data_IF_051356085027
#
_entry.id   IF_051356085027
#
_cell.length_a   1.000
_cell.length_b   1.000
_cell.length_c   1.000
_cell.angle_alpha   90.00
_cell.angle_beta   90.00
_cell.angle_gamma   90.00
#
_symmetry.space_group_name_H-M   'P 1'
#
loop_
_entity.id
_entity.type
_entity.pdbx_description
1 polymer ?
#
# COMPACT_ATOMS: atom_id res chain seq x y z
N UNK A 1 18.06 -5.42 19.74
CA UNK A 1 16.99 -3.84 18.92
C UNK A 1 16.62 -4.07 17.53
N UNK A 2 17.24 -5.23 16.72
CA UNK A 2 17.48 -4.98 15.20
C UNK A 2 16.11 -4.72 14.47
N UNK A 3 14.83 -5.11 14.67
CA UNK A 3 13.71 -5.38 13.48
C UNK A 3 12.62 -3.94 13.93
N UNK A 4 13.07 -3.10 15.01
CA UNK A 4 11.98 -1.93 15.18
C UNK A 4 12.07 -0.20 14.17
N UNK A 5 12.93 -0.37 13.70
CA UNK A 5 13.55 0.38 13.03
C UNK A 5 12.74 0.58 11.17
N UNK A 6 12.36 -0.48 11.12
CA UNK A 6 11.64 -1.06 9.74
C UNK A 6 10.01 -0.73 9.85
N UNK A 7 9.57 -0.21 11.13
CA UNK A 7 8.05 0.22 11.41
C UNK A 7 8.44 1.89 10.48
N UNK A 8 9.57 2.31 10.80
CA UNK A 8 9.44 3.79 10.34
C UNK A 8 10.36 3.72 8.57
N UNK A 9 11.22 3.06 8.69
CA UNK A 9 11.61 2.76 7.64
C UNK A 9 11.20 2.52 6.38
N UNK A 10 10.39 1.37 6.41
CA UNK A 10 9.27 1.19 5.22
C UNK A 10 8.12 1.71 4.89
N UNK A 11 7.57 2.21 5.70
CA UNK A 11 6.48 3.34 4.88
C UNK A 11 7.39 4.60 4.78
N UNK A 12 8.18 4.92 5.79
CA UNK A 12 8.53 6.29 5.11
C UNK A 12 9.41 5.80 3.79
N UNK A 13 10.08 5.29 2.73
CA UNK A 13 10.34 4.84 1.80
C UNK A 13 9.48 4.63 0.59
N UNK A 14 8.31 3.80 1.44
CA UNK A 14 6.60 3.89 -0.05
C UNK A 14 6.35 5.25 -0.07
N UNK A 15 6.03 6.35 0.78
CA UNK A 15 6.00 7.64 1.12
C UNK A 15 6.63 8.42 0.11
N UNK A 16 7.98 7.72 0.05
CA UNK A 16 9.03 8.98 -0.74
C UNK A 16 9.15 8.49 -2.40
N UNK A 17 9.18 7.22 -2.24
CA UNK A 17 9.13 6.35 -3.81
C UNK A 17 7.83 6.56 -4.85
N UNK A 18 6.18 6.63 -3.87
CA UNK A 18 5.30 6.65 -4.92
C UNK A 18 5.01 8.31 -4.47
N UNK A 19 5.92 9.19 -4.16
CA UNK A 19 5.91 10.80 -4.05
C UNK A 19 6.27 10.95 -5.12
N UNK A 20 7.99 10.51 -5.56
CA UNK A 20 8.49 10.57 -6.87
C UNK A 20 7.75 10.38 -7.99
N UNK A 21 6.84 9.60 -7.95
CA UNK A 21 5.84 9.48 -9.68
C UNK A 21 5.11 10.72 -9.66
N UNK A 22 4.78 11.36 -9.03
CA UNK A 22 3.56 11.84 -8.63
C UNK A 22 3.74 13.76 -9.93
N UNK A 23 5.11 13.94 -9.74
CA UNK A 23 5.55 14.96 -10.65
C UNK A 23 5.30 14.58 -12.13
N UNK A 24 5.50 13.12 -12.46
CA UNK A 24 5.34 12.89 -13.53
C UNK A 24 3.87 12.65 -14.10
N UNK A 25 3.01 12.92 -13.51
CA UNK A 25 1.45 13.02 -13.77
C UNK A 25 1.01 14.55 -13.41
N UNK A 26 1.89 15.72 -13.29
CA UNK A 26 1.23 16.69 -12.91
C UNK A 26 0.55 17.10 -11.56
N UNK A 27 0.61 16.05 -10.59
CA UNK A 27 -0.32 16.03 -9.60
C UNK A 27 0.96 16.16 -8.44
N UNK A 28 1.56 16.74 -8.31
CA UNK A 28 2.84 16.95 -7.19
C UNK A 28 1.86 17.94 -6.32
N UNK A 29 1.45 17.90 -5.48
CA UNK A 29 0.57 18.83 -4.28
C UNK A 29 0.15 18.25 -3.05
N UNK A 30 -0.30 18.84 -1.87
CA UNK A 30 -0.39 18.42 -1.17
C UNK A 30 -1.99 17.49 -0.68
N UNK A 31 -2.65 17.66 -1.63
CA UNK A 31 -3.82 16.30 -1.52
C UNK A 31 -3.16 15.26 -1.98
N UNK A 32 -2.27 15.14 -3.07
CA UNK A 32 -2.07 13.88 -4.18
C UNK A 32 -0.95 13.29 -2.82
N UNK A 33 -0.53 14.33 -2.46
CA UNK A 33 1.04 13.43 -1.15
C UNK A 33 -0.32 12.76 -0.31
N UNK A 34 -1.20 13.60 0.27
CA UNK A 34 -2.12 12.74 1.52
C UNK A 34 -2.90 11.44 0.88
N UNK A 35 -3.25 11.37 -0.49
CA UNK A 35 -3.77 10.00 -1.21
C UNK A 35 -2.49 8.87 -0.97
N UNK A 36 -1.34 9.33 -1.61
CA UNK A 36 -0.15 8.96 -1.58
C UNK A 36 -0.10 8.07 -0.03
N UNK A 37 -0.14 8.75 0.94
CA UNK A 37 0.11 8.59 2.54
C UNK A 37 -0.53 7.71 2.60
N UNK A 38 -2.65 7.53 2.57
CA UNK A 38 -3.67 7.14 2.94
C UNK A 38 -3.29 5.92 2.06
N UNK A 39 -3.07 5.95 0.89
CA UNK A 39 -3.70 4.38 -0.01
C UNK A 39 -2.13 3.58 -0.08
N UNK A 40 -1.04 4.06 -0.34
CA UNK A 40 0.20 3.34 0.11
C UNK A 40 0.67 3.29 1.29
N UNK A 41 1.23 4.32 1.96
CA UNK A 41 1.74 4.05 3.23
C UNK A 41 1.58 3.80 4.44
N UNK A 42 -0.22 3.88 4.52
CA UNK A 42 -0.62 3.33 5.84
C UNK A 42 -0.93 1.79 5.58
N UNK A 43 -1.07 1.14 4.15
CA UNK A 43 -0.75 -0.09 4.22
C UNK A 43 0.46 -1.00 4.75
N UNK A 44 1.83 -0.17 4.17
CA UNK A 44 3.07 -0.42 4.07
C UNK A 44 3.36 -0.51 5.66
N UNK A 45 2.74 0.56 6.67
CA UNK A 45 3.39 0.55 8.34
C UNK A 45 2.33 -0.90 8.45
N UNK A 46 1.08 -0.97 7.98
CA UNK A 46 0.55 -2.07 9.24
C UNK A 46 1.02 -3.40 8.42
N UNK A 47 1.77 -3.63 7.70
CA UNK A 47 2.10 -4.69 7.24
C UNK A 47 3.54 -4.66 7.64
N UNK A 48 4.19 -4.01 7.76
CA UNK A 48 5.39 -3.58 8.81
C UNK A 48 5.16 -4.14 10.57
N UNK A 49 4.33 -3.52 10.79
CA UNK A 49 3.60 -4.33 12.08
C UNK A 49 3.69 -5.53 12.30
N UNK A 50 3.16 -6.15 11.33
CA UNK A 50 2.92 -7.83 11.32
C UNK A 50 4.29 -8.19 11.24
N UNK A 51 4.80 -8.11 10.40
CA UNK A 51 6.71 -8.56 10.05
C UNK A 51 7.18 -9.00 11.54
N UNK A 52 6.93 -7.36 12.37
CA UNK A 52 7.72 -7.56 13.80
C UNK A 52 6.98 -8.45 14.64
N UNK A 53 5.43 -8.10 14.90
CA UNK A 53 4.68 -9.37 15.55
C UNK A 53 5.48 -10.57 15.30
N UNK A 54 4.81 -11.48 14.24
CA UNK A 54 5.52 -12.73 13.71
C UNK A 54 7.19 -12.74 13.58
N UNK A 55 7.32 -11.97 13.68
CA UNK A 55 9.29 -12.14 13.35
C UNK A 55 9.74 -12.58 11.81
N UNK A 56 8.77 -12.42 10.93
CA UNK A 56 9.03 -12.84 9.30
C UNK A 56 10.63 -12.68 9.37
N UNK A 57 10.87 -13.37 8.29
CA UNK A 57 12.27 -13.97 7.97
C UNK A 57 12.66 -13.21 6.63
N UNK A 58 14.15 -13.04 6.18
CA UNK A 58 14.11 -12.61 4.86
C UNK A 58 13.72 -13.56 3.33
N UNK A 59 13.93 -14.33 4.16
CA UNK A 59 13.57 -16.36 2.66
C UNK A 59 12.32 -16.23 3.13
N UNK A 60 10.99 -15.79 3.42
CA UNK A 60 9.38 -16.36 3.83
C UNK A 60 9.13 -14.96 2.79
N UNK A 61 9.42 -15.43 1.33
CA UNK A 61 8.77 -14.22 0.34
C UNK A 61 7.48 -14.43 -0.14
N UNK A 62 7.09 -15.12 -0.03
CA UNK A 62 5.86 -15.95 -0.36
C UNK A 62 4.59 -15.18 0.39
N UNK A 63 4.93 -15.05 1.97
CA UNK A 63 4.29 -14.81 3.50
C UNK A 63 4.36 -13.66 3.50
N UNK A 64 5.58 -13.06 2.55
CA UNK A 64 5.61 -11.30 2.58
C UNK A 64 4.59 -10.70 1.77
N UNK A 65 4.84 -11.22 0.47
CA UNK A 65 3.87 -11.40 -0.62
C UNK A 65 2.28 -11.57 -0.47
N UNK A 66 2.03 -12.53 -0.01
CA UNK A 66 0.65 -12.58 0.16
C UNK A 66 0.30 -11.32 1.37
N UNK A 67 0.87 -11.48 2.40
CA UNK A 67 0.14 -10.93 3.24
C UNK A 67 0.11 -9.28 3.23
N UNK A 68 1.69 -9.27 2.51
CA UNK A 68 1.48 -7.43 1.97
C UNK A 68 0.36 -7.29 0.88
N UNK A 69 -0.08 -8.17 0.16
CA UNK A 69 -0.82 -8.20 -0.98
C UNK A 69 -2.10 -7.84 -0.45
N UNK A 70 -2.40 -9.04 0.24
CA UNK A 70 -3.88 -8.97 1.20
C UNK A 70 -4.11 -7.87 2.09
N UNK A 71 -3.08 -7.32 2.61
CA UNK A 71 -3.54 -6.01 3.69
C UNK A 71 -3.58 -4.79 2.63
N UNK A 72 -2.57 -4.39 1.57
CA UNK A 72 -3.20 -3.69 0.86
C UNK A 72 -4.37 -3.39 0.04
N UNK A 73 -4.75 -4.55 -0.27
CA UNK A 73 -5.78 -5.11 -0.88
C UNK A 73 -7.25 -4.66 -0.48
N UNK A 74 -7.41 -4.97 0.76
CA UNK A 74 -8.85 -4.85 1.37
C UNK A 74 -8.68 -3.17 2.01
N UNK A 75 -7.23 -2.82 2.70
CA UNK A 75 -7.06 -1.58 3.04
C UNK A 75 -7.80 -0.42 1.87
N UNK A 76 -7.11 -0.42 0.93
CA UNK A 76 -7.72 0.51 -0.50
C UNK A 76 -8.75 -0.26 -0.60
N UNK A 77 -9.57 -1.22 -1.12
CA UNK A 77 -10.70 -1.91 -1.37
C UNK A 77 -11.88 -1.08 -0.14
N UNK A 78 -11.65 -1.03 1.18
CA UNK A 78 -12.25 0.27 2.09
C UNK A 78 -12.32 1.43 1.77
N UNK A 79 -11.27 2.01 1.64
CA UNK A 79 -10.96 3.07 1.62
C UNK A 79 -11.36 4.10 0.45
N UNK A 80 -11.56 3.07 -0.68
CA UNK A 80 -11.84 4.06 -2.11
C UNK A 80 -13.07 3.43 -1.88
N UNK A 81 -13.97 2.56 -1.12
CA UNK A 81 -15.41 2.75 -1.24
C UNK A 81 -15.64 3.60 -0.27
N UNK A 82 -15.33 4.22 0.82
CA UNK A 82 -15.15 5.44 2.01
C UNK A 82 -15.41 6.77 1.11
N UNK A 83 -13.52 7.00 0.21
CA UNK A 83 -13.70 8.19 -0.49
C UNK A 83 -14.73 8.24 -1.59
N UNK A 84 -15.12 7.28 -2.23
CA UNK A 84 -16.39 7.39 -3.31
C UNK A 84 -17.65 7.81 -2.93
N UNK A 85 -18.07 7.52 -1.59
CA UNK A 85 -19.47 7.45 -1.24
C UNK A 85 -19.29 8.96 -0.41
N UNK A 86 -18.07 9.87 0.42
CA UNK A 86 -18.32 10.78 0.31
C UNK A 86 -17.76 12.01 -0.07
N UNK A 87 -16.84 11.45 -1.09
CA UNK A 87 -16.71 12.83 -1.92
C UNK A 87 -16.69 11.90 -3.69
N UNK A 88 -18.12 11.98 -4.17
CA UNK A 88 -18.10 10.83 -5.31
C UNK A 88 -17.24 11.89 -6.33
N UNK A 89 -15.51 11.33 -6.41
CA UNK A 89 -15.30 11.76 -8.32
C UNK A 89 -15.67 12.37 -9.19
N UNK A 90 -15.92 13.20 -10.04
CA UNK A 90 -16.95 14.13 -10.73
C UNK A 90 -17.16 12.54 -11.86
N UNK A 91 -15.97 11.56 -12.01
CA UNK A 91 -16.35 10.70 -12.88
C UNK A 91 -17.57 9.47 -12.44
N UNK A 92 -17.19 9.06 -11.16
CA UNK A 92 -17.91 8.29 -10.64
C UNK A 92 -19.75 8.59 -11.09
N UNK A 93 -20.21 9.56 -11.03
CA UNK A 93 -21.37 9.72 -11.67
C UNK A 93 -21.70 9.43 -12.72
N UNK A 94 -21.01 8.93 -13.83
CA UNK A 94 -21.17 7.93 -15.01
C UNK A 94 -21.27 6.80 -15.17
N UNK A 95 -21.24 6.17 -13.89
CA UNK A 95 -20.93 4.24 -14.22
C UNK A 95 -22.16 4.17 -13.67
N UNK A 96 -22.50 3.27 -13.64
CA UNK A 96 -23.60 2.13 -13.72
C UNK A 96 -22.92 1.27 -11.69
N UNK A 97 -23.70 1.17 -10.58
CA UNK A 97 -23.51 0.96 -9.66
C UNK A 97 -22.18 -0.71 -9.76
N UNK A 98 -22.55 -1.68 -10.64
CA UNK A 98 -21.99 -2.85 -10.66
C UNK A 98 -20.28 -2.33 -11.21
N UNK A 99 -20.48 -1.31 -12.37
CA UNK A 99 -19.09 -1.15 -13.12
C UNK A 99 -18.80 -0.50 -11.77
N UNK A 100 -18.77 0.66 -11.25
CA UNK A 100 -18.47 1.14 -9.95
C UNK A 100 -17.69 0.31 -8.65
N UNK A 101 -18.29 -0.89 -8.81
CA UNK A 101 -17.87 -2.13 -7.41
C UNK A 101 -16.45 -2.44 -8.18
N UNK A 102 -16.54 -3.38 -9.91
CA UNK A 102 -15.88 -3.66 -10.26
C UNK A 102 -14.69 -2.98 -10.45
N UNK A 103 -14.60 -1.94 -10.80
CA UNK A 103 -13.50 -0.60 -11.05
C UNK A 103 -13.03 -0.71 -9.61
N UNK A 104 -13.42 -0.66 -8.29
CA UNK A 104 -13.02 -0.44 -7.30
C UNK A 104 -11.73 -1.43 -6.97
N UNK A 105 -12.58 -2.99 -7.01
CA UNK A 105 -12.01 -4.23 -7.28
C UNK A 105 -10.69 -3.97 -7.87
N UNK A 106 -10.44 -3.50 -9.12
CA UNK A 106 -9.57 -3.45 -10.07
C UNK A 106 -8.15 -2.61 -9.76
N UNK A 107 -8.83 -1.67 -8.66
CA UNK A 107 -7.96 -0.40 -8.04
C UNK A 107 -7.56 -0.91 -7.09
N UNK A 108 -8.21 -1.65 -6.02
CA UNK A 108 -7.57 -2.73 -4.77
C UNK A 108 -6.58 -3.56 -5.80
N UNK A 109 -6.96 -4.08 -6.55
CA UNK A 109 -5.79 -5.12 -7.10
C UNK A 109 -4.69 -4.23 -7.63
N UNK A 110 -4.59 -3.38 -8.34
CA UNK A 110 -3.95 -2.13 -8.94
C UNK A 110 -2.42 -2.03 -7.79
N UNK A 111 -3.37 -1.47 -6.43
CA UNK A 111 -2.44 -0.99 -5.57
C UNK A 111 -1.84 -2.46 -4.99
N UNK A 112 -2.29 -3.41 -4.53
CA UNK A 112 -2.01 -4.84 -4.07
C UNK A 112 -0.44 -5.43 -4.66
N UNK A 113 -0.38 -5.69 -5.75
CA UNK A 113 0.52 -6.01 -6.78
C UNK A 113 1.51 -5.21 -6.55
N UNK A 114 1.75 -3.98 -7.30
CA UNK A 114 3.24 -3.06 -6.16
C UNK A 114 3.19 -3.21 -4.93
N UNK A 115 2.27 -3.32 -4.05
CA UNK A 115 2.76 -3.46 -2.73
C UNK A 115 3.48 -5.00 -2.77
N UNK A 116 2.91 -6.05 -3.31
CA UNK A 116 3.74 -7.11 -2.79
C UNK A 116 4.53 -7.25 -3.67
N UNK A 117 5.41 -6.59 -4.85
CA UNK A 117 6.64 -6.54 -5.49
C UNK A 117 7.85 -5.63 -4.11
N UNK A 118 6.81 -4.26 -4.32
CA UNK A 118 8.19 -3.74 -3.31
C UNK A 118 8.24 -4.48 -2.20
N UNK A 119 7.12 -4.78 -1.11
CA UNK A 119 7.16 -5.61 0.33
C UNK A 119 8.70 -6.89 0.16
N UNK A 120 8.66 -7.60 -1.07
CA UNK A 120 9.64 -8.67 -1.62
C UNK A 120 11.09 -7.98 -1.66
N UNK A 121 11.15 -7.21 -2.16
CA UNK A 121 12.16 -5.78 -2.86
C UNK A 121 13.09 -5.17 -1.04
N UNK A 122 11.94 -4.69 -0.52
CA UNK A 122 12.64 -3.82 0.31
C UNK A 122 12.45 -3.87 1.89
N UNK A 123 11.71 -4.90 2.32
CA UNK A 123 11.18 -5.12 3.39
C UNK A 123 12.02 -6.30 4.03
N UNK A 124 12.46 -7.40 3.00
CA UNK A 124 13.37 -8.59 3.50
C UNK A 124 14.93 -7.56 3.76
N UNK A 125 15.17 -6.40 3.69
CA UNK A 125 16.59 -5.76 3.45
C UNK A 125 16.57 -5.95 4.69
N UNK A 126 15.47 -5.47 5.74
CA UNK A 126 15.44 -5.15 6.89
C UNK A 126 14.93 -5.97 8.31
N UNK A 127 14.28 -7.22 7.79
CA UNK A 127 14.22 -8.71 8.39
C UNK A 127 15.35 -9.20 8.48
N UNK A 128 15.02 -10.04 9.79
CA UNK A 128 16.07 -11.48 10.24
C UNK A 128 16.75 -11.90 9.48
N UNK A 129 17.96 -11.87 9.18
CA UNK A 129 19.09 -12.73 8.47
C UNK A 129 19.63 -13.91 9.04
N UNK A 130 19.40 -14.87 8.24
CA UNK A 130 19.31 -16.36 8.91
C UNK A 130 21.01 -16.32 9.59
N UNK A 131 20.72 -17.18 10.74
CA UNK A 131 22.09 -17.96 11.05
C UNK A 131 22.92 -18.32 10.28
#
# INVERSE_FOLDING_TARGET
MANKKTLLIFPLLTQCLFSLFLPFFNAFDATNLGYVFLLTTIPAFLFSLVCIRYQYHQRNLVQIAFFSGVISFFYTLITLSFLIAYDPLQETQVFSLWEQSLAILFYAAMFALPSMMYAMIVIRLFLKKAP
#
